data_IF_466824509670
#
_entry.id   IF_466824509670
#
_cell.length_a   1.000
_cell.length_b   1.000
_cell.length_c   1.000
_cell.angle_alpha   90.00
_cell.angle_beta   90.00
_cell.angle_gamma   90.00
#
_symmetry.space_group_name_H-M   'P 1'
#
loop_
_entity.id
_entity.type
_entity.pdbx_description
1 polymer ?
#
# COMPACT_ATOMS: atom_id res chain seq x y z
N UNK A 1 -3.45 53.62 26.57
CA UNK A 1 -4.07 52.39 26.44
C UNK A 1 -3.62 51.94 25.23
N UNK A 2 -3.69 50.61 25.09
CA UNK A 2 -3.78 49.66 23.78
C UNK A 2 -2.95 49.60 22.45
N UNK A 3 -1.68 49.16 22.28
CA UNK A 3 -1.81 48.60 21.13
C UNK A 3 -1.15 46.96 21.06
N UNK A 4 -1.82 45.69 21.41
CA UNK A 4 -1.65 44.64 21.20
C UNK A 4 -0.76 44.31 19.63
N UNK A 5 0.62 43.94 19.15
CA UNK A 5 0.46 43.50 18.27
C UNK A 5 0.17 41.75 18.15
N UNK A 6 -0.41 41.23 17.72
CA UNK A 6 -0.20 39.92 17.37
C UNK A 6 0.72 39.54 15.79
N UNK A 7 1.67 38.02 16.94
CA UNK A 7 2.92 37.94 15.98
C UNK A 7 2.66 36.70 15.56
N UNK A 8 2.28 36.23 14.44
CA UNK A 8 1.85 35.05 14.31
C UNK A 8 3.34 34.10 14.14
N UNK A 9 2.93 33.14 14.95
CA UNK A 9 4.07 32.04 15.51
C UNK A 9 4.35 30.75 13.89
N UNK A 10 4.87 30.99 13.14
CA UNK A 10 5.53 30.32 12.36
C UNK A 10 6.50 29.47 12.89
N UNK A 11 6.34 28.06 12.82
CA UNK A 11 7.32 27.21 13.43
C UNK A 11 6.77 25.96 14.90
N UNK A 12 6.00 25.02 14.36
CA UNK A 12 5.27 24.10 15.21
C UNK A 12 5.19 22.73 14.57
N UNK A 13 5.33 22.98 12.81
CA UNK A 13 4.79 21.17 12.53
C UNK A 13 5.88 20.46 12.11
N UNK A 14 7.20 21.00 11.84
CA UNK A 14 8.13 20.30 11.63
C UNK A 14 8.84 19.76 12.50
N UNK A 15 8.80 19.70 13.65
CA UNK A 15 9.29 19.34 15.17
C UNK A 15 8.58 18.04 15.59
N UNK A 16 7.21 18.04 15.17
CA UNK A 16 6.16 16.93 15.77
C UNK A 16 6.87 15.74 15.05
N UNK A 17 6.79 15.45 13.74
CA UNK A 17 7.18 15.16 13.25
C UNK A 17 8.30 14.04 13.14
N UNK A 18 9.58 14.53 13.26
CA UNK A 18 10.89 14.41 13.66
C UNK A 18 10.84 13.57 14.89
N UNK A 19 10.13 13.99 15.79
CA UNK A 19 9.70 13.31 17.41
C UNK A 19 9.11 11.75 17.21
N UNK A 20 8.21 11.68 16.72
CA UNK A 20 7.68 10.46 15.88
C UNK A 20 8.72 9.57 15.30
N UNK A 21 9.35 9.82 14.44
CA UNK A 21 9.80 9.22 13.51
C UNK A 21 11.46 8.63 14.30
N UNK A 22 12.28 9.09 15.11
CA UNK A 22 13.11 9.09 16.43
C UNK A 22 12.71 8.67 17.56
N UNK A 23 11.47 8.31 17.66
CA UNK A 23 10.86 7.34 18.87
C UNK A 23 10.46 5.79 18.14
N UNK A 24 10.34 5.65 16.81
CA UNK A 24 9.89 4.51 16.16
C UNK A 24 11.52 3.50 15.90
N UNK A 25 13.01 4.50 15.53
CA UNK A 25 13.84 3.98 15.65
C UNK A 25 14.51 3.60 17.46
N UNK A 26 14.26 4.22 18.33
CA UNK A 26 14.69 3.97 19.81
C UNK A 26 13.77 3.06 20.26
N UNK A 27 12.68 3.15 19.60
CA UNK A 27 11.70 1.32 20.35
C UNK A 27 12.56 0.45 19.77
N UNK A 28 12.97 -0.04 18.37
CA UNK A 28 14.11 -0.98 18.25
C UNK A 28 15.09 -1.09 18.74
N UNK A 29 15.50 -0.52 19.79
CA UNK A 29 16.33 -0.55 20.67
C UNK A 29 16.04 -0.76 21.82
N UNK A 30 14.96 -1.09 22.40
CA UNK A 30 14.44 -1.68 23.52
C UNK A 30 15.11 -2.96 24.13
N UNK A 31 16.22 -2.76 25.22
CA UNK A 31 17.58 -4.00 25.44
C UNK A 31 16.65 -5.18 25.90
N UNK A 32 17.58 -5.97 25.07
CA UNK A 32 17.60 -7.39 24.91
C UNK A 32 16.74 -8.32 26.31
N UNK A 33 17.55 -7.51 27.54
CA UNK A 33 16.94 -7.68 28.82
C UNK A 33 15.59 -8.06 29.26
N UNK A 34 14.92 -6.47 28.57
CA UNK A 34 13.48 -6.86 28.46
C UNK A 34 12.49 -8.35 27.82
N UNK A 35 13.27 -8.37 26.99
CA UNK A 35 12.72 -9.68 26.58
C UNK A 35 13.08 -10.87 27.06
N UNK A 36 14.14 -11.11 27.77
CA UNK A 36 15.07 -12.15 28.85
C UNK A 36 14.04 -12.05 30.07
N UNK A 37 13.57 -10.74 30.75
CA UNK A 37 12.48 -10.71 31.79
C UNK A 37 11.16 -10.89 31.73
N UNK A 38 10.78 -10.29 30.19
CA UNK A 38 9.38 -10.99 30.47
C UNK A 38 9.17 -12.70 29.79
N UNK A 39 10.29 -13.43 29.32
CA UNK A 39 10.74 -14.80 29.11
C UNK A 39 10.57 -15.10 30.90
N UNK A 40 11.33 -15.04 31.80
CA UNK A 40 11.54 -15.24 32.68
C UNK A 40 10.05 -15.21 33.85
N UNK A 41 9.50 -13.47 33.89
CA UNK A 41 8.29 -13.60 34.53
C UNK A 41 7.33 -15.22 34.11
N UNK A 42 7.36 -15.30 32.88
CA UNK A 42 6.47 -16.14 31.83
C UNK A 42 6.63 -17.72 32.52
N UNK A 43 7.93 -17.48 32.78
CA UNK A 43 8.71 -19.53 33.58
C UNK A 43 8.26 -19.18 34.71
N UNK A 44 8.38 -18.29 36.17
CA UNK A 44 7.69 -18.43 36.89
C UNK A 44 6.25 -18.37 37.02
N UNK A 45 5.46 -17.94 36.43
CA UNK A 45 3.94 -18.16 36.21
C UNK A 45 3.89 -19.43 35.78
N UNK A 46 4.55 -20.25 35.31
CA UNK A 46 3.97 -22.03 35.06
C UNK A 46 4.78 -22.15 35.70
N UNK A 47 5.82 -22.09 36.68
CA UNK A 47 6.60 -22.49 38.26
C UNK A 47 5.04 -22.36 39.05
N UNK A 48 4.97 -21.41 39.07
CA UNK A 48 3.72 -20.89 40.59
C UNK A 48 2.28 -21.73 40.10
N UNK A 49 1.97 -22.36 38.81
CA UNK A 49 1.07 -23.04 38.74
C UNK A 49 1.57 -24.53 38.75
N UNK A 50 2.69 -24.96 38.93
CA UNK A 50 2.98 -26.10 39.32
C UNK A 50 2.73 -26.47 40.79
N UNK A 51 3.75 -25.26 41.34
CA UNK A 51 3.95 -25.06 42.52
C UNK A 51 2.18 -25.05 43.96
N UNK A 52 1.18 -24.50 42.90
CA UNK A 52 0.31 -24.17 44.22
C UNK A 52 -0.76 -25.00 43.33
N UNK A 53 -0.67 -25.91 42.23
CA UNK A 53 -1.80 -26.84 41.93
C UNK A 53 -1.64 -27.97 41.51
N UNK A 54 -0.19 -28.44 41.43
CA UNK A 54 0.43 -29.56 40.93
C UNK A 54 1.23 -30.11 41.80
N UNK A 55 1.41 -29.34 43.17
CA UNK A 55 2.72 -30.13 44.19
C UNK A 55 4.21 -29.66 43.49
N UNK A 56 4.28 -28.92 42.55
CA UNK A 56 5.59 -28.64 41.66
C UNK A 56 5.84 -30.13 40.95
N UNK A 57 4.65 -30.56 40.11
CA UNK A 57 4.67 -31.78 39.42
C UNK A 57 4.14 -31.21 37.64
N UNK A 58 4.58 -31.45 37.03
CA UNK A 58 4.55 -31.44 35.31
C UNK A 58 3.00 -30.89 35.88
N UNK A 59 1.80 -29.74 34.71
CA UNK A 59 0.55 -30.01 34.20
C UNK A 59 0.61 -30.71 32.98
N UNK A 60 0.07 -32.35 33.99
CA UNK A 60 -0.22 -33.48 33.20
C UNK A 60 -1.43 -34.05 32.99
N UNK A 61 -2.39 -34.19 32.13
CA UNK A 61 -3.42 -35.11 32.17
C UNK A 61 -4.49 -36.24 33.38
N UNK A 62 -3.23 -36.63 33.93
CA UNK A 62 -2.94 -37.77 34.43
C UNK A 62 -2.88 -36.57 36.15
N UNK A 63 -3.59 -35.94 36.33
CA UNK A 63 -3.56 -35.32 37.67
C UNK A 63 -4.94 -35.71 38.24
N UNK A 64 -4.84 -36.50 39.45
CA UNK A 64 -6.63 -37.18 40.07
C UNK A 64 -7.11 -35.98 40.56
N UNK A 65 -6.77 -34.82 40.58
CA UNK A 65 -7.52 -33.80 41.90
C UNK A 65 -8.57 -32.51 41.16
N UNK A 66 -8.59 -32.65 40.00
CA UNK A 66 -9.34 -31.45 39.01
C UNK A 66 -10.65 -31.95 37.67
N UNK A 67 -11.59 -31.80 37.32
CA UNK A 67 -12.42 -32.04 36.48
C UNK A 67 -11.54 -32.15 35.21
N UNK A 68 -11.79 -32.87 34.39
CA UNK A 68 -11.03 -32.21 32.38
C UNK A 68 -11.19 -31.12 31.93
N UNK A 69 -12.25 -30.56 32.12
CA UNK A 69 -12.81 -29.24 31.61
C UNK A 69 -11.83 -27.93 32.11
N UNK A 70 -11.39 -28.24 34.11
CA UNK A 70 -11.09 -27.32 34.40
C UNK A 70 -8.77 -27.49 34.59
N UNK A 71 -9.00 -28.96 34.11
CA UNK A 71 -7.48 -29.35 34.01
C UNK A 71 -7.07 -28.67 32.33
N UNK A 72 -7.98 -28.69 30.93
CA UNK A 72 -8.13 -28.03 29.85
C UNK A 72 -7.96 -26.70 30.03
N UNK A 73 -8.22 -25.99 30.75
CA UNK A 73 -7.65 -24.81 30.97
C UNK A 73 -6.68 -24.55 31.46
N UNK A 74 -5.61 -24.91 32.65
CA UNK A 74 -4.75 -24.90 32.77
C UNK A 74 -3.55 -25.86 31.82
N UNK A 75 -4.51 -26.39 31.34
CA UNK A 75 -3.24 -27.03 29.69
C UNK A 75 -2.92 -25.71 28.94
N UNK A 76 -4.12 -25.16 28.53
CA UNK A 76 -3.94 -23.95 27.65
C UNK A 76 -3.36 -22.77 28.43
N UNK A 77 -3.47 -22.64 29.25
CA UNK A 77 -2.83 -21.44 30.31
C UNK A 77 -1.00 -21.29 30.18
N UNK A 78 -0.62 -23.05 30.56
CA UNK A 78 0.81 -23.63 30.31
C UNK A 78 1.18 -22.77 29.29
N UNK A 79 0.31 -23.90 27.69
CA UNK A 79 1.00 -23.36 26.65
C UNK A 79 0.80 -21.83 26.30
N UNK A 80 0.26 -21.17 26.30
CA UNK A 80 0.24 -20.12 26.02
C UNK A 80 1.49 -19.17 26.58
N UNK A 81 1.92 -19.66 28.20
CA UNK A 81 3.22 -19.13 28.82
C UNK A 81 4.46 -19.76 27.93
N UNK A 82 4.42 -20.93 27.62
CA UNK A 82 5.60 -21.77 27.05
C UNK A 82 5.76 -20.74 25.30
N UNK A 83 4.63 -20.72 24.55
CA UNK A 83 4.44 -19.68 23.46
C UNK A 83 5.22 -18.48 23.86
N UNK A 84 4.65 -17.59 24.59
CA UNK A 84 5.06 -16.48 25.39
C UNK A 84 6.70 -16.89 25.21
N UNK A 85 7.11 -17.75 26.11
CA UNK A 85 8.82 -18.08 26.35
C UNK A 85 9.57 -18.41 24.71
N UNK A 86 8.93 -19.19 23.85
CA UNK A 86 9.53 -19.29 22.83
C UNK A 86 9.22 -18.15 21.84
N UNK A 87 8.35 -17.11 21.66
CA UNK A 87 8.56 -16.06 20.89
C UNK A 87 9.57 -14.98 21.49
N UNK A 88 9.87 -14.49 22.80
CA UNK A 88 10.13 -13.55 23.75
C UNK A 88 11.93 -14.26 23.81
N UNK A 89 12.44 -15.50 23.84
CA UNK A 89 13.48 -16.13 23.86
C UNK A 89 13.88 -16.44 22.36
N UNK A 90 13.10 -16.08 20.88
CA UNK A 90 13.53 -15.99 19.80
C UNK A 90 13.71 -14.25 19.28
N UNK A 91 13.13 -13.46 20.37
CA UNK A 91 13.48 -12.01 20.26
C UNK A 91 14.39 -11.84 20.77
N UNK A 92 14.85 -12.28 21.85
CA UNK A 92 16.03 -12.05 22.69
C UNK A 92 17.03 -12.31 21.44
N UNK A 93 17.27 -13.98 21.20
CA UNK A 93 18.51 -13.98 20.24
C UNK A 93 18.82 -12.99 19.35
N UNK A 94 17.89 -13.22 18.39
CA UNK A 94 18.09 -11.90 17.35
C UNK A 94 18.44 -10.83 17.74
N UNK A 95 18.11 -10.06 18.98
CA UNK A 95 18.53 -8.46 19.21
C UNK A 95 19.86 -8.60 20.45
N UNK A 96 20.22 -9.93 20.20
CA UNK A 96 21.21 -9.81 20.77
C UNK A 96 22.94 -9.37 20.50
N UNK A 97 23.12 -8.35 20.51
CA UNK A 97 24.39 -7.34 20.17
C UNK A 97 25.61 -8.22 21.42
N UNK A 98 26.70 -8.81 20.17
CA UNK A 98 27.80 -9.38 21.36
C UNK A 98 28.57 -8.81 22.39
N UNK A 99 28.00 -7.55 22.78
CA UNK A 99 29.09 -6.82 23.74
C UNK A 99 28.26 -7.00 25.45
N UNK A 100 27.65 -8.12 25.76
CA UNK A 100 27.33 -8.09 27.09
C UNK A 100 27.34 -9.53 27.91
N UNK A 101 28.65 -10.39 27.64
CA UNK A 101 29.16 -11.39 27.45
C UNK A 101 29.41 -11.78 29.70
N UNK A 102 28.79 -11.07 29.99
CA UNK A 102 29.91 -11.23 31.64
C UNK A 102 28.90 -11.01 32.71
N UNK A 103 27.13 -10.42 32.29
CA UNK A 103 26.29 -10.75 33.82
C UNK A 103 25.71 -12.26 33.62
N UNK A 104 26.26 -13.02 35.42
CA UNK A 104 25.64 -14.01 35.88
C UNK A 104 24.27 -14.08 35.94
N UNK A 105 24.17 -12.98 36.31
CA UNK A 105 22.68 -12.77 36.45
C UNK A 105 21.61 -13.38 35.52
N UNK A 106 22.06 -12.92 34.12
CA UNK A 106 21.31 -13.56 32.72
C UNK A 106 21.33 -14.80 32.65
N UNK A 107 23.12 -15.30 33.17
CA UNK A 107 22.88 -17.02 32.79
C UNK A 107 22.05 -17.68 33.76
N UNK A 108 22.15 -17.24 34.97
CA UNK A 108 20.51 -17.60 36.02
C UNK A 108 19.53 -17.64 35.52
N UNK A 109 18.65 -16.79 34.63
CA UNK A 109 17.40 -16.67 34.32
C UNK A 109 17.59 -17.32 33.17
N UNK A 110 18.30 -17.52 32.44
CA UNK A 110 18.06 -18.40 30.92
C UNK A 110 17.93 -19.94 31.89
N UNK A 111 18.84 -20.31 32.96
CA UNK A 111 19.14 -21.67 33.43
C UNK A 111 17.54 -22.08 33.53
N UNK A 112 16.76 -20.76 34.40
CA UNK A 112 15.77 -21.22 35.13
C UNK A 112 14.35 -21.54 34.19
N UNK A 113 14.35 -20.91 32.60
CA UNK A 113 13.94 -20.75 31.64
C UNK A 113 13.63 -22.19 31.01
N UNK A 114 15.42 -22.39 30.88
CA UNK A 114 15.43 -23.80 29.96
C UNK A 114 15.26 -25.01 31.12
N UNK A 115 15.56 -24.86 32.61
CA UNK A 115 14.65 -25.68 33.45
C UNK A 115 13.24 -26.22 33.11
N UNK A 116 12.39 -24.98 33.27
CA UNK A 116 10.90 -25.10 33.22
C UNK A 116 10.71 -25.39 31.69
N UNK A 117 11.27 -25.07 30.76
CA UNK A 117 10.42 -25.33 29.54
C UNK A 117 11.17 -27.24 29.31
N UNK A 118 12.38 -27.45 29.51
CA UNK A 118 12.55 -28.87 29.48
C UNK A 118 11.78 -29.92 29.79
N UNK A 119 10.42 -29.47 30.97
CA UNK A 119 10.04 -30.41 31.52
C UNK A 119 9.03 -30.89 30.57
N UNK A 120 8.37 -30.10 29.49
CA UNK A 120 7.20 -30.22 28.92
C UNK A 120 8.11 -30.49 27.09
N UNK A 121 8.89 -30.26 27.12
CA UNK A 121 9.59 -31.05 25.49
C UNK A 121 9.28 -32.51 25.39
N UNK A 122 9.21 -33.33 26.20
CA UNK A 122 9.82 -35.07 26.00
C UNK A 122 8.48 -35.66 26.05
N UNK A 123 7.08 -35.18 25.57
CA UNK A 123 6.13 -35.80 25.46
C UNK A 123 5.53 -35.78 23.83
N UNK A 124 6.50 -35.78 23.26
CA UNK A 124 5.86 -36.03 21.64
C UNK A 124 7.05 -37.24 21.32
N UNK A 125 6.56 -38.53 21.46
CA UNK A 125 6.76 -39.42 21.18
C UNK A 125 7.76 -40.07 20.13
N UNK A 126 8.80 -41.07 20.39
CA UNK A 126 8.99 -41.79 19.70
C UNK A 126 10.70 -42.26 18.83
N UNK A 127 11.97 -42.08 19.90
CA UNK A 127 13.08 -42.77 19.08
C UNK A 127 14.23 -42.38 18.47
N UNK A 128 15.80 -42.74 18.65
CA UNK A 128 16.74 -42.18 19.38
C UNK A 128 17.78 -41.24 18.56
N UNK A 129 18.59 -40.35 19.08
CA UNK A 129 20.01 -40.20 18.83
C UNK A 129 20.50 -39.92 20.31
N UNK A 130 21.00 -40.94 21.06
CA UNK A 130 22.59 -41.02 21.17
C UNK A 130 23.21 -39.48 21.08
N UNK A 131 23.82 -38.73 22.35
CA UNK A 131 24.88 -37.77 21.92
C UNK A 131 26.21 -38.69 21.81
N UNK A 132 27.35 -38.22 21.25
CA UNK A 132 28.54 -38.34 21.61
C UNK A 132 29.57 -37.87 21.08
N UNK A 133 29.89 -36.83 22.44
CA UNK A 133 31.09 -35.70 21.85
C UNK A 133 32.34 -36.29 22.20
N UNK A 134 33.06 -36.67 21.24
CA UNK A 134 34.75 -37.05 21.48
C UNK A 134 35.43 -36.62 20.21
N UNK A 135 36.11 -35.68 20.64
CA UNK A 135 37.44 -34.73 20.17
C UNK A 135 37.73 -35.90 19.09
N UNK A 136 38.91 -35.12 18.01
CA UNK A 136 40.30 -35.46 16.97
C UNK A 136 41.02 -36.99 17.60
N UNK A 137 40.88 -37.50 16.08
CA UNK A 137 42.53 -38.19 15.81
C UNK A 137 42.24 -37.79 14.32
N UNK A 138 43.72 -37.82 13.43
CA UNK A 138 44.11 -37.39 12.50
C UNK A 138 44.70 -39.06 11.81
N UNK A 139 44.04 -39.63 10.94
CA UNK A 139 45.12 -40.47 10.05
C UNK A 139 44.49 -40.36 8.36
N UNK A 140 46.03 -40.11 7.53
CA UNK A 140 45.61 -40.14 6.39
C UNK A 140 44.92 -41.59 5.62
N UNK A 141 44.91 -42.00 4.52
CA UNK A 141 44.84 -42.53 3.30
C UNK A 141 43.75 -42.07 2.25
N UNK A 142 44.62 -41.82 0.92
CA UNK A 142 44.61 -41.94 -0.40
C UNK A 142 43.16 -42.85 -1.15
N UNK A 143 42.72 -42.27 -1.95
CA UNK A 143 42.31 -42.38 -3.65
C UNK A 143 42.00 -43.46 -3.52
N UNK A 144 40.83 -43.41 -4.63
CA UNK A 144 40.68 -43.54 -5.97
C UNK A 144 38.58 -43.09 -5.88
N UNK A 145 38.48 -42.45 -6.99
CA UNK A 145 38.49 -42.79 -8.68
C UNK A 145 36.98 -43.46 -9.24
N UNK A 146 36.34 -42.97 -9.99
CA UNK A 146 35.73 -42.93 -11.17
C UNK A 146 34.14 -42.18 -11.43
N UNK A 147 35.15 -41.02 -12.14
CA UNK A 147 33.74 -40.71 -13.42
C UNK A 147 32.56 -41.66 -13.69
N UNK A 148 31.47 -41.69 -13.97
CA UNK A 148 30.53 -42.13 -15.07
C UNK A 148 29.67 -40.89 -15.56
N UNK A 149 29.27 -40.09 -16.81
CA UNK A 149 28.85 -38.90 -17.43
C UNK A 149 27.93 -39.77 -17.79
N UNK A 150 26.88 -38.46 -18.34
CA UNK A 150 25.88 -38.99 -19.58
C UNK A 150 24.54 -38.77 -19.66
N UNK A 151 24.02 -38.02 -19.63
CA UNK A 151 22.54 -38.12 -20.74
C UNK A 151 21.87 -39.32 -21.59
N UNK A 152 20.55 -39.43 -21.06
CA UNK A 152 19.64 -39.28 -22.16
C UNK A 152 18.53 -38.70 -21.99
N UNK A 153 17.80 -37.41 -23.19
CA UNK A 153 16.37 -37.13 -22.93
C UNK A 153 15.85 -37.66 -24.48
N UNK A 154 14.31 -37.84 -24.58
CA UNK A 154 13.49 -37.58 -25.52
C UNK A 154 13.04 -38.92 -26.14
N UNK A 155 11.84 -38.97 -26.61
CA UNK A 155 10.15 -38.31 -26.52
C UNK A 155 9.27 -39.69 -26.01
N UNK A 156 8.33 -39.06 -25.89
CA UNK A 156 6.85 -39.32 -26.29
C UNK A 156 6.59 -40.68 -26.49
N UNK A 157 5.74 -41.45 -25.52
CA UNK A 157 4.28 -42.00 -26.15
C UNK A 157 3.06 -41.67 -25.52
N UNK A 158 2.02 -41.43 -26.14
CA UNK A 158 0.51 -41.35 -26.17
C UNK A 158 0.17 -42.67 -25.38
N UNK A 159 -0.41 -42.74 -24.12
CA UNK A 159 -1.29 -43.95 -24.33
C UNK A 159 -2.90 -43.28 -23.69
N UNK A 160 -3.73 -43.69 -24.77
CA UNK A 160 -5.54 -43.25 -24.75
C UNK A 160 -5.77 -44.50 -23.60
N UNK A 161 -6.17 -44.06 -22.71
CA UNK A 161 -6.60 -44.67 -21.18
C UNK A 161 -8.30 -44.44 -21.97
N UNK A 162 -9.56 -45.26 -22.22
CA UNK A 162 -10.83 -45.19 -22.41
C UNK A 162 -11.31 -45.38 -20.63
N UNK A 163 -12.74 -44.33 -20.87
CA UNK A 163 -13.22 -44.31 -19.35
C UNK A 163 -14.40 -45.75 -19.54
N UNK A 164 -13.99 -46.39 -18.84
CA UNK A 164 -14.93 -47.23 -18.03
C UNK A 164 -15.84 -47.42 -17.06
N UNK A 165 -17.24 -46.87 -16.64
CA UNK A 165 -17.58 -46.57 -15.32
C UNK A 165 -17.60 -47.79 -14.52
N UNK A 166 -16.95 -47.11 -13.26
CA UNK A 166 -17.59 -47.46 -12.06
C UNK A 166 -18.46 -46.77 -10.79
N UNK A 167 -19.21 -46.69 -10.30
CA UNK A 167 -20.37 -46.19 -9.70
C UNK A 167 -19.77 -46.51 -8.43
N UNK A 168 -19.21 -45.73 -7.61
CA UNK A 168 -18.49 -45.59 -5.89
C UNK A 168 -19.60 -44.32 -5.60
N UNK A 169 -20.42 -44.92 -4.09
CA UNK A 169 -21.59 -44.77 -2.82
C UNK A 169 -20.64 -43.69 -2.51
N UNK A 170 -21.65 -42.56 -2.40
CA UNK A 170 -21.40 -41.21 -1.69
C UNK A 170 -21.03 -41.09 -0.19
N UNK A 171 -20.43 -40.51 -0.12
CA UNK A 171 -19.87 -39.69 1.51
C UNK A 171 -19.61 -37.90 1.43
N UNK A 172 -20.45 -37.46 2.43
CA UNK A 172 -20.82 -36.26 2.21
C UNK A 172 -19.57 -34.90 2.23
N UNK A 173 -20.08 -34.05 1.97
CA UNK A 173 -19.26 -32.92 1.70
C UNK A 173 -18.85 -32.37 3.26
N UNK A 174 -17.05 -32.02 2.40
CA UNK A 174 -16.70 -31.28 4.14
C UNK A 174 -15.65 -30.17 3.31
N UNK A 175 -16.10 -29.31 3.39
CA UNK A 175 -15.86 -28.06 2.54
C UNK A 175 -14.03 -27.77 3.15
N UNK A 176 -12.77 -28.32 2.37
CA UNK A 176 -11.63 -28.03 2.65
C UNK A 176 -10.98 -28.49 1.20
N UNK A 177 -10.39 -26.73 0.83
CA UNK A 177 -9.63 -27.18 -0.75
C UNK A 177 -8.48 -27.80 -0.54
N UNK A 178 -8.00 -29.02 -1.49
CA UNK A 178 -7.14 -29.91 -1.64
C UNK A 178 -5.56 -29.19 -1.73
N UNK A 179 -5.75 -28.12 -2.08
CA UNK A 179 -4.63 -27.59 -2.38
C UNK A 179 -3.38 -27.06 -1.13
N UNK A 180 -4.00 -27.00 0.03
CA UNK A 180 -3.38 -26.66 1.63
C UNK A 180 -2.58 -28.01 1.87
N UNK A 181 -3.01 -28.98 1.57
CA UNK A 181 -1.68 -30.27 2.16
C UNK A 181 -0.64 -30.33 0.89
N UNK A 182 -0.58 -30.05 -0.06
CA UNK A 182 0.23 -29.89 -0.83
C UNK A 182 1.50 -28.55 -0.81
N UNK A 183 0.68 -27.81 -0.11
CA UNK A 183 1.56 -26.65 0.60
C UNK A 183 2.22 -27.02 1.50
N UNK A 184 1.61 -27.98 2.54
CA UNK A 184 2.07 -28.27 3.97
C UNK A 184 3.02 -29.28 3.58
N UNK A 185 2.82 -30.28 2.48
CA UNK A 185 4.31 -31.49 2.47
C UNK A 185 5.09 -30.52 1.99
N UNK A 186 4.80 -30.05 0.60
CA UNK A 186 6.28 -28.88 0.09
C UNK A 186 6.84 -28.06 1.02
N UNK A 187 6.41 -27.32 2.42
CA UNK A 187 6.99 -26.68 3.20
C UNK A 187 7.58 -27.46 4.23
N UNK A 188 7.07 -29.02 4.31
CA UNK A 188 7.61 -30.05 5.31
C UNK A 188 8.87 -30.64 4.58
N UNK A 189 9.24 -31.03 3.29
CA UNK A 189 10.39 -31.52 2.27
C UNK A 189 11.46 -30.14 2.06
N UNK A 190 10.84 -28.86 2.09
CA UNK A 190 11.68 -27.61 2.55
C UNK A 190 12.03 -27.69 3.71
N UNK A 191 12.05 -27.95 4.74
CA UNK A 191 12.59 -27.37 6.37
C UNK A 191 13.57 -28.57 6.50
N UNK A 192 14.30 -29.35 5.51
CA UNK A 192 15.12 -30.37 5.55
C UNK A 192 16.43 -29.65 5.48
N UNK A 193 17.75 -29.32 6.06
CA UNK A 193 18.41 -28.89 6.57
C UNK A 193 19.62 -28.04 5.58
N UNK A 194 19.15 -27.10 4.71
CA UNK A 194 19.71 -26.39 3.50
C UNK A 194 18.32 -25.33 3.06
N UNK A 195 17.57 -25.04 3.76
CA UNK A 195 16.34 -24.33 3.23
C UNK A 195 16.34 -23.04 4.70
N UNK A 196 16.51 -23.43 5.59
CA UNK A 196 16.95 -22.11 6.67
C UNK A 196 17.75 -20.70 5.85
N UNK A 197 18.61 -20.93 5.24
CA UNK A 197 19.11 -20.08 5.06
C UNK A 197 18.57 -19.37 3.25
N UNK A 198 18.04 -20.13 2.79
CA UNK A 198 17.69 -19.84 1.80
C UNK A 198 16.12 -19.08 1.71
N UNK A 199 15.32 -19.39 2.87
CA UNK A 199 14.28 -18.51 3.35
C UNK A 199 14.36 -17.81 3.92
N UNK A 200 15.43 -17.53 4.68
CA UNK A 200 15.68 -15.98 5.46
C UNK A 200 16.19 -14.95 3.91
N UNK A 201 16.74 -15.78 3.04
CA UNK A 201 17.06 -14.74 1.67
C UNK A 201 16.17 -14.30 0.77
N UNK A 202 15.34 -15.30 0.26
CA UNK A 202 13.70 -15.01 -0.52
C UNK A 202 13.05 -14.50 0.47
N UNK A 203 12.93 -14.26 1.83
CA UNK A 203 12.46 -13.34 2.61
C UNK A 203 12.93 -11.67 2.47
N UNK A 204 13.93 -11.59 2.92
CA UNK A 204 14.87 -10.38 2.72
C UNK A 204 15.18 -9.85 1.40
N UNK A 205 14.99 -10.51 0.21
CA UNK A 205 14.89 -10.31 -1.48
C UNK A 205 13.34 -9.60 -1.85
N UNK A 206 12.07 -10.44 -0.99
CA UNK A 206 11.30 -10.31 -1.01
C UNK A 206 10.52 -8.43 -0.42
N UNK A 207 11.18 -8.38 0.23
CA UNK A 207 10.94 -7.10 1.31
C UNK A 207 12.11 -6.04 0.37
N UNK A 208 13.18 -5.97 0.07
CA UNK A 208 13.80 -5.66 -0.76
C UNK A 208 13.20 -4.92 -2.15
N UNK A 209 12.80 -6.05 -2.59
CA UNK A 209 11.58 -5.61 -3.77
C UNK A 209 10.66 -4.88 -3.31
N UNK A 210 10.13 -5.66 -2.35
CA UNK A 210 8.59 -4.43 -1.91
C UNK A 210 8.75 -2.94 -1.60
N UNK A 211 9.83 -2.79 -0.94
CA UNK A 211 10.16 -1.61 -0.77
C UNK A 211 10.94 -0.59 -1.57
N UNK A 212 11.25 -1.32 -2.64
CA UNK A 212 11.54 -0.77 -4.12
C UNK A 212 10.59 -0.26 -4.46
N UNK A 213 9.90 -1.28 -4.98
CA UNK A 213 7.91 -0.87 -5.51
C UNK A 213 6.97 0.30 -5.08
N UNK A 214 6.98 0.15 -3.53
CA UNK A 214 6.24 1.27 -2.82
C UNK A 214 7.30 2.76 -2.77
N UNK A 215 8.71 2.71 -2.88
CA UNK A 215 8.98 3.91 -3.13
C UNK A 215 9.29 3.95 -4.57
N UNK A 216 9.39 3.51 -5.73
CA UNK A 216 9.57 3.76 -7.00
C UNK A 216 7.65 4.43 -7.30
N UNK A 217 6.38 3.48 -6.50
CA UNK A 217 5.40 4.15 -6.58
C UNK A 217 4.89 5.65 -6.34
N UNK A 218 5.69 5.88 -4.76
CA UNK A 218 5.80 7.17 -3.93
C UNK A 218 6.49 8.06 -4.94
N UNK A 219 7.96 7.88 -5.56
CA UNK A 219 8.50 8.94 -6.73
C UNK A 219 7.91 8.85 -7.77
N UNK A 220 6.94 8.22 -8.35
CA UNK A 220 5.84 7.76 -9.81
C UNK A 220 4.80 8.69 -9.39
N UNK A 221 3.83 9.29 -7.94
CA UNK A 221 3.69 10.51 -7.86
C UNK A 221 4.01 11.81 -7.23
N UNK A 222 5.15 11.53 -6.49
CA UNK A 222 5.61 12.30 -5.31
C UNK A 222 6.10 13.75 -6.80
N UNK A 223 7.23 13.38 -7.38
CA UNK A 223 8.25 13.87 -8.67
C UNK A 223 7.50 14.45 -9.80
N UNK A 224 6.42 14.39 -10.12
CA UNK A 224 5.51 14.72 -11.23
C UNK A 224 5.30 15.87 -10.77
N UNK A 225 4.31 15.78 -9.20
CA UNK A 225 3.60 16.69 -8.73
C UNK A 225 4.14 17.94 -8.01
N UNK A 226 5.25 17.90 -7.51
CA UNK A 226 6.86 18.53 -7.18
C UNK A 226 7.04 19.23 -8.01
N UNK A 227 7.47 18.56 -9.43
CA UNK A 227 8.03 19.50 -10.66
C UNK A 227 6.95 20.09 -10.75
N UNK A 228 5.04 20.01 -11.16
CA UNK A 228 4.66 20.71 -11.60
C UNK A 228 4.38 22.11 -11.07
N UNK A 229 4.32 21.64 -9.20
CA UNK A 229 4.27 22.93 -8.66
C UNK A 229 5.05 23.63 -8.30
N UNK A 230 6.55 23.20 -8.79
CA UNK A 230 7.18 23.99 -8.05
C UNK A 230 7.98 24.99 -9.41
N UNK A 231 7.74 24.06 -10.56
CA UNK A 231 7.89 24.58 -12.34
C UNK A 231 6.97 25.87 -12.54
N UNK A 232 5.55 25.43 -11.83
CA UNK A 232 4.56 26.68 -11.73
C UNK A 232 5.30 28.10 -10.87
N UNK A 233 4.93 27.42 -9.97
CA UNK A 233 5.17 29.17 -8.56
C UNK A 233 6.58 29.25 -8.87
N UNK A 234 7.42 28.72 -8.98
CA UNK A 234 9.21 29.70 -9.63
C UNK A 234 9.45 30.02 -10.86
N UNK A 235 8.60 29.22 -11.80
CA UNK A 235 9.43 29.38 -12.97
C UNK A 235 8.09 29.89 -13.78
N UNK A 236 7.37 29.66 -14.18
CA UNK A 236 6.47 30.00 -15.06
C UNK A 236 5.37 31.11 -14.79
N UNK A 237 4.71 31.15 -13.72
CA UNK A 237 4.31 32.48 -13.43
C UNK A 237 4.72 33.43 -13.38
N UNK A 238 6.22 34.16 -12.72
CA UNK A 238 6.96 35.07 -13.21
C UNK A 238 6.97 35.45 -14.34
N UNK A 239 7.65 34.56 -14.93
CA UNK A 239 8.08 34.37 -16.40
C UNK A 239 6.75 34.93 -17.63
N UNK A 240 5.65 34.22 -17.07
CA UNK A 240 4.26 34.80 -17.94
C UNK A 240 3.87 35.79 -17.89
N UNK A 241 3.99 36.20 -16.11
CA UNK A 241 3.69 37.81 -15.74
C UNK A 241 4.56 38.63 -16.45
N UNK A 242 5.51 38.89 -16.32
CA UNK A 242 6.97 39.30 -17.04
C UNK A 242 6.90 40.05 -18.28
N UNK A 243 6.11 38.69 -19.40
CA UNK A 243 6.32 38.31 -20.65
C UNK A 243 5.13 39.27 -21.08
N UNK A 244 3.90 39.06 -20.57
CA UNK A 244 2.39 39.79 -20.43
C UNK A 244 2.70 41.12 -20.61
N UNK A 245 3.38 41.87 -19.21
CA UNK A 245 3.73 42.48 -18.88
C UNK A 245 4.29 43.55 -20.13
N UNK A 246 5.04 43.20 -20.72
CA UNK A 246 5.99 43.68 -21.67
C UNK A 246 5.49 44.03 -23.14
N UNK A 247 4.41 43.28 -23.05
CA UNK A 247 4.20 43.08 -24.52
C UNK A 247 2.53 42.96 -25.36
N UNK A 248 1.81 44.20 -24.19
CA UNK A 248 0.16 44.42 -24.19
C UNK A 248 -0.45 43.43 -24.61
N UNK A 249 -0.36 42.36 -23.90
CA UNK A 249 -0.94 40.70 -24.40
C UNK A 249 -2.70 41.34 -23.95
N UNK A 250 -3.70 40.35 -24.42
CA UNK A 250 -4.67 40.61 -24.71
C UNK A 250 -5.32 40.23 -23.19
N UNK A 251 -6.19 40.57 -22.17
CA UNK A 251 -6.35 40.90 -20.92
C UNK A 251 -6.82 39.05 -20.63
N UNK A 252 -8.05 39.17 -21.54
CA UNK A 252 -8.95 38.14 -21.89
C UNK A 252 -8.42 36.69 -22.45
N UNK A 253 -8.05 35.51 -21.77
CA UNK A 253 -8.10 34.55 -22.78
C UNK A 253 -9.04 34.25 -23.39
N UNK A 254 -9.97 33.94 -23.22
CA UNK A 254 -11.09 33.12 -24.29
C UNK A 254 -12.09 34.64 -23.72
N UNK A 255 -13.75 34.38 -24.54
CA UNK A 255 -14.68 34.91 -24.41
C UNK A 255 -15.56 35.02 -23.19
N UNK A 256 -15.19 33.79 -22.38
CA UNK A 256 -16.11 33.29 -21.45
C UNK A 256 -15.67 34.44 -19.89
N UNK A 257 -14.19 33.93 -20.48
CA UNK A 257 -13.46 35.12 -18.94
C UNK A 257 -14.15 36.66 -19.55
N UNK A 258 -14.30 36.93 -20.11
CA UNK A 258 -14.79 38.11 -20.81
C UNK A 258 -15.49 38.36 -20.10
N UNK A 259 -16.56 37.60 -20.47
CA UNK A 259 -18.56 37.46 -20.51
C UNK A 259 -18.27 37.82 -18.84
N UNK A 260 -17.88 36.75 -17.65
CA UNK A 260 -17.65 36.82 -16.40
C UNK A 260 -17.23 38.06 -16.13
N UNK A 261 -15.89 38.51 -16.49
CA UNK A 261 -15.65 39.77 -15.92
C UNK A 261 -16.76 41.18 -15.72
N UNK A 262 -17.71 40.93 -17.04
CA UNK A 262 -18.49 41.93 -17.83
C UNK A 262 -20.00 41.62 -16.87
N UNK A 263 -19.94 40.30 -16.25
CA UNK A 263 -20.80 40.20 -15.49
C UNK A 263 -20.44 40.52 -13.92
N UNK A 264 -19.69 40.59 -13.40
CA UNK A 264 -19.12 41.02 -12.02
C UNK A 264 -19.36 42.21 -12.19
N UNK A 265 -18.31 43.38 -13.16
CA UNK A 265 -18.93 44.76 -13.13
C UNK A 265 -20.60 44.85 -13.30
N UNK A 266 -20.93 44.24 -13.86
CA UNK A 266 -22.28 44.49 -14.34
C UNK A 266 -23.08 44.22 -13.15
N UNK A 267 -23.20 43.66 -12.44
CA UNK A 267 -23.14 43.25 -10.53
C UNK A 267 -23.25 44.21 -9.69
N UNK A 268 -21.87 44.66 -9.93
CA UNK A 268 -21.59 45.76 -8.58
C UNK A 268 -22.20 46.90 -9.12
N UNK A 269 -22.46 47.10 -10.99
CA UNK A 269 -23.26 48.74 -10.50
C UNK A 269 -24.45 48.69 -10.37
N UNK A 270 -25.50 47.23 -10.53
CA UNK A 270 -26.53 47.13 -10.47
C UNK A 270 -26.90 47.24 -8.67
N UNK A 271 -26.04 46.85 -7.67
CA UNK A 271 -25.45 46.86 -6.28
C UNK A 271 -25.36 48.32 -6.12
N UNK A 272 -24.44 49.46 -6.78
CA UNK A 272 -24.50 50.51 -6.38
C UNK A 272 -25.69 51.52 -6.86
N UNK A 273 -26.56 50.72 -7.92
CA UNK A 273 -27.49 51.12 -8.34
C UNK A 273 -28.79 51.60 -7.57
N UNK A 274 -28.88 49.77 -6.38
CA UNK A 274 -29.86 49.61 -5.66
C UNK A 274 -29.84 50.13 -4.30
N UNK A 275 -28.65 50.49 -4.23
CA UNK A 275 -28.05 50.79 -2.80
C UNK A 275 -28.92 52.32 -3.03
N UNK A 276 -28.49 52.97 -4.02
CA UNK A 276 -28.70 54.65 -4.02
C UNK A 276 -30.13 54.91 -4.03
N UNK A 277 -30.90 53.59 -4.82
CA UNK A 277 -32.52 53.85 -4.50
C UNK A 277 -33.53 53.63 -3.25
N UNK A 278 -32.59 52.23 -2.46
CA UNK A 278 -32.99 52.47 -0.89
C UNK A 278 -32.66 53.33 0.08
N UNK A 279 -30.94 54.00 0.39
CA UNK A 279 -30.53 54.86 1.20
C UNK A 279 -31.13 56.50 0.19
N UNK A 280 -31.62 56.70 0.88
CA UNK A 280 -31.68 58.07 0.43
C UNK A 280 -30.76 59.23 0.94
N UNK A 281 -29.31 58.56 0.64
CA UNK A 281 -28.01 59.51 0.93
C UNK A 281 -27.61 60.55 -0.22
N UNK A 282 -27.55 61.72 0.19
CA UNK A 282 -26.88 62.70 -1.22
C UNK A 282 -26.62 62.06 -2.15
N UNK A 283 -27.38 62.48 -3.33
CA UNK A 283 -27.28 61.86 -4.84
C UNK A 283 -25.63 61.52 -4.99
N UNK A 284 -25.48 60.76 -4.63
CA UNK A 284 -23.56 60.07 -5.17
C UNK A 284 -23.37 60.94 -6.38
N UNK A 285 -22.56 62.11 -6.88
CA UNK A 285 -22.37 62.23 -8.32
C UNK A 285 -21.76 61.96 -9.16
N UNK A 286 -22.38 61.86 -10.18
CA UNK A 286 -21.85 61.42 -11.13
C UNK A 286 -20.68 60.54 -11.35
N UNK A 287 -19.74 61.30 -11.16
CA UNK A 287 -18.69 61.85 -10.84
C UNK A 287 -18.11 60.12 -10.15
N UNK A 288 -18.48 60.54 -9.19
CA UNK A 288 -18.27 59.28 -7.71
C UNK A 288 -18.49 58.30 -8.68
N UNK A 289 -19.80 58.39 -8.78
CA UNK A 289 -20.22 56.38 -9.51
C UNK A 289 -18.91 56.23 -10.41
N UNK A 290 -18.23 57.28 -11.70
CA UNK A 290 -17.82 57.01 -12.45
C UNK A 290 -16.03 56.31 -11.98
N UNK A 291 -16.04 57.02 -10.51
CA UNK A 291 -14.29 56.77 -9.89
C UNK A 291 -15.09 55.03 -9.74
N UNK A 292 -16.18 55.08 -8.79
CA UNK A 292 -15.52 53.54 -8.16
C UNK A 292 -16.43 52.49 -9.43
N UNK A 293 -16.76 52.95 -10.11
CA UNK A 293 -16.90 51.89 -11.34
C UNK A 293 -15.44 51.84 -12.42
N UNK A 294 -14.92 53.08 -12.64
CA UNK A 294 -12.99 52.27 -12.78
C UNK A 294 -12.43 51.74 -11.78
N UNK A 295 -12.45 52.02 -10.68
CA UNK A 295 -11.78 51.57 -9.64
C UNK A 295 -12.00 49.49 -9.68
N UNK A 296 -13.68 49.67 -9.80
CA UNK A 296 -13.64 48.16 -9.40
C UNK A 296 -13.22 47.07 -10.80
N UNK A 297 -13.59 47.96 -12.45
CA UNK A 297 -12.74 47.49 -13.52
C UNK A 297 -11.70 47.19 -13.59
N UNK A 298 -11.05 48.34 -12.65
CA UNK A 298 -9.35 48.14 -12.58
C UNK A 298 -9.08 47.04 -11.34
N UNK A 299 -9.62 46.55 -10.80
CA UNK A 299 -9.89 45.42 -10.04
C UNK A 299 -9.84 44.09 -10.37
N UNK A 300 -11.20 43.94 -11.37
CA UNK A 300 -11.41 43.09 -12.08
C UNK A 300 -10.34 42.26 -13.16
N UNK A 301 -9.92 44.00 -13.80
CA UNK A 301 -8.67 43.76 -14.89
C UNK A 301 -7.59 42.98 -14.38
N UNK A 302 -6.79 43.36 -13.25
CA UNK A 302 -6.22 42.60 -12.77
C UNK A 302 -6.24 41.52 -12.23
N UNK A 303 -7.38 40.96 -11.98
CA UNK A 303 -7.48 39.47 -11.06
C UNK A 303 -7.74 38.71 -12.49
N UNK A 304 -8.65 39.53 -13.50
CA UNK A 304 -8.65 38.09 -15.17
C UNK A 304 -7.47 38.33 -15.77
N UNK A 305 -6.06 39.08 -15.32
CA UNK A 305 -4.85 39.02 -16.24
C UNK A 305 -4.39 38.07 -15.14
N UNK A 306 -3.94 38.30 -13.86
CA UNK A 306 -3.62 37.16 -12.99
C UNK A 306 -4.19 35.93 -13.07
N UNK A 307 -5.29 35.65 -13.34
CA UNK A 307 -5.85 34.42 -13.79
C UNK A 307 -5.31 33.88 -15.31
N UNK A 308 -5.29 34.61 -16.31
CA UNK A 308 -4.79 34.64 -17.38
C UNK A 308 -3.17 33.85 -17.56
N UNK A 309 -2.44 34.81 -16.76
CA UNK A 309 -1.16 34.38 -16.33
C UNK A 309 -1.45 32.68 -15.79
N UNK A 310 -1.94 32.68 -14.91
CA UNK A 310 -2.08 30.93 -14.37
C UNK A 310 -2.44 30.07 -15.17
N UNK A 311 -3.25 30.32 -15.88
CA UNK A 311 -3.82 29.33 -16.52
C UNK A 311 -2.80 28.92 -17.60
N UNK A 312 -1.92 30.31 -18.20
CA UNK A 312 -1.18 29.70 -19.36
C UNK A 312 0.19 29.20 -18.45
N UNK A 313 0.37 29.36 -16.96
CA UNK A 313 1.63 29.06 -16.73
C UNK A 313 1.11 27.39 -16.10
N UNK A 314 -0.32 26.86 -16.07
CA UNK A 314 -0.78 25.28 -15.93
C UNK A 314 0.04 24.90 -17.01
N UNK A 315 -0.83 25.12 -18.04
CA UNK A 315 0.08 24.42 -19.72
C UNK A 315 0.83 23.92 -19.40
N UNK A 316 2.07 25.09 -19.18
CA UNK A 316 3.72 24.49 -19.22
C UNK A 316 3.98 23.70 -18.21
N UNK A 317 3.63 24.23 -16.66
CA UNK A 317 3.83 23.68 -15.47
C UNK A 317 3.45 21.90 -15.94
N UNK A 318 2.57 21.45 -16.21
CA UNK A 318 1.45 20.00 -16.48
C UNK A 318 2.97 19.33 -17.73
N UNK A 319 3.14 19.99 -18.90
CA UNK A 319 4.24 19.83 -19.50
C UNK A 319 5.30 19.03 -18.55
N UNK A 320 5.88 20.03 -17.99
CA UNK A 320 7.09 19.61 -17.19
C UNK A 320 6.32 18.68 -16.47
N UNK A 321 5.51 18.36 -15.32
CA UNK A 321 5.14 17.41 -15.05
C UNK A 321 4.75 16.12 -15.66
N UNK A 322 4.61 15.93 -16.61
CA UNK A 322 4.62 14.97 -17.45
C UNK A 322 5.93 14.25 -18.00
N UNK A 323 7.12 15.21 -18.39
CA UNK A 323 8.48 15.04 -18.79
C UNK A 323 9.03 14.47 -17.22
N UNK A 324 8.34 14.84 -15.93
CA UNK A 324 9.23 14.49 -14.89
C UNK A 324 8.77 12.66 -14.33
N UNK A 325 7.48 12.80 -15.07
CA UNK A 325 6.99 11.42 -14.58
C UNK A 325 7.38 10.29 -15.78
N UNK A 326 7.45 10.49 -16.86
CA UNK A 326 8.59 10.18 -17.81
C UNK A 326 9.76 9.73 -17.50
N UNK A 327 10.35 10.72 -17.13
CA UNK A 327 11.57 10.42 -16.41
C UNK A 327 11.99 9.57 -15.24
N UNK A 328 11.14 9.85 -14.38
CA UNK A 328 11.10 8.93 -13.40
C UNK A 328 10.76 6.97 -13.47
N UNK A 329 9.91 7.02 -14.43
CA UNK A 329 9.89 5.40 -15.53
C UNK A 329 11.33 5.26 -16.38
N UNK A 330 11.98 6.20 -16.86
CA UNK A 330 12.64 5.66 -17.71
C UNK A 330 14.26 5.56 -16.98
N UNK A 331 14.37 6.46 -15.59
CA UNK A 331 15.56 6.31 -14.60
C UNK A 331 15.54 5.51 -13.89
N UNK A 332 14.15 4.84 -13.56
CA UNK A 332 13.83 4.02 -12.08
C UNK A 332 13.33 2.46 -12.80
N UNK A 333 14.22 1.93 -13.74
CA UNK A 333 13.94 0.80 -14.26
C UNK A 333 13.94 -0.72 -13.49
N UNK A 334 14.55 -0.28 -12.31
CA UNK A 334 14.81 -1.52 -11.02
C UNK A 334 13.72 -1.18 -10.79
N UNK A 335 13.11 -0.14 -9.84
CA UNK A 335 11.65 0.23 -9.42
C UNK A 335 10.69 -0.08 -9.94
N UNK A 336 10.89 0.35 -11.46
CA UNK A 336 9.50 -0.17 -12.54
C UNK A 336 9.52 -1.47 -12.60
N UNK A 337 10.44 -2.23 -12.58
CA UNK A 337 10.39 -4.29 -12.63
C UNK A 337 10.28 -4.56 -11.07
N UNK A 338 10.09 -3.82 -10.14
CA UNK A 338 9.58 -4.41 -8.81
C UNK A 338 8.41 -4.07 -8.61
N UNK A 339 7.89 -3.10 -9.26
CA UNK A 339 6.58 -2.68 -9.10
C UNK A 339 5.65 -3.82 -10.15
N UNK A 340 5.97 -3.82 -11.49
CA UNK A 340 5.55 -5.14 -12.18
C UNK A 340 5.55 -6.42 -11.39
N UNK A 341 7.02 -6.63 -10.86
CA UNK A 341 6.84 -7.71 -10.22
C UNK A 341 5.64 -8.20 -8.88
N UNK A 342 5.65 -7.03 -8.34
CA UNK A 342 4.37 -7.15 -6.96
C UNK A 342 2.66 -6.86 -7.93
N UNK A 343 2.58 -6.52 -8.71
CA UNK A 343 1.51 -6.02 -9.62
C UNK A 343 1.22 -7.73 -10.17
N UNK A 344 2.17 -8.13 -10.61
CA UNK A 344 2.03 -9.97 -11.75
C UNK A 344 1.58 -10.91 -9.85
N UNK A 345 2.73 -10.83 -9.11
CA UNK A 345 2.75 -11.56 -7.96
C UNK A 345 0.77 -11.60 -7.24
N UNK A 346 0.49 -10.35 -7.36
CA UNK A 346 -0.95 -10.03 -7.00
C UNK A 346 -2.29 -10.97 -7.61
N UNK A 347 -1.94 -10.45 -8.93
CA UNK A 347 -2.58 -10.66 -9.90
C UNK A 347 -2.40 -12.37 -10.35
N UNK A 348 -1.38 -12.84 -10.08
CA UNK A 348 -1.42 -14.80 -9.98
C UNK A 348 -1.63 -15.34 -8.98
N UNK A 349 -1.46 -14.40 -7.93
CA UNK A 349 -2.21 -15.29 -6.30
C UNK A 349 -3.55 -14.93 -6.83
N UNK A 350 -4.47 -14.28 -7.40
CA UNK A 350 -5.98 -14.30 -7.79
C UNK A 350 -6.74 -15.38 -8.49
N UNK A 351 -7.81 -16.12 -7.77
CA UNK A 351 -8.40 -16.59 -8.62
C UNK A 351 -8.72 -16.19 -10.09
N UNK A 352 -8.94 -16.84 -11.51
CA UNK A 352 -9.43 -16.34 -12.56
C UNK A 352 -10.53 -15.80 -12.45
N UNK A 353 -11.45 -15.62 -11.70
CA UNK A 353 -12.97 -15.44 -11.23
C UNK A 353 -12.91 -13.90 -10.70
N UNK A 354 -11.94 -14.16 -9.50
CA UNK A 354 -11.60 -12.32 -8.67
C UNK A 354 -10.80 -11.84 -9.87
N UNK A 355 -9.81 -11.88 -11.19
CA UNK A 355 -9.16 -11.22 -11.41
C UNK A 355 -10.69 -10.35 -12.70
N UNK A 356 -11.48 -11.76 -12.91
CA UNK A 356 -12.00 -11.43 -14.23
C UNK A 356 -13.13 -9.82 -13.03
N UNK A 357 -13.79 -10.57 -11.95
CA UNK A 357 -14.40 -9.40 -11.07
C UNK A 357 -13.88 -8.01 -10.90
N UNK A 358 -12.82 -7.86 -11.01
CA UNK A 358 -11.33 -6.53 -10.28
C UNK A 358 -11.70 -6.13 -11.48
N UNK A 359 -11.63 -6.59 -12.92
CA UNK A 359 -11.75 -5.75 -14.15
C UNK A 359 -12.62 -5.31 -14.40
N UNK A 360 -13.96 -6.34 -14.06
CA UNK A 360 -15.45 -5.68 -14.44
C UNK A 360 -15.46 -4.06 -13.74
N UNK A 361 -15.20 -4.71 -12.12
CA UNK A 361 -15.39 -3.74 -11.48
C UNK A 361 -15.13 -2.21 -11.43
N UNK A 362 -13.47 -1.94 -11.72
CA UNK A 362 -12.64 -0.99 -12.46
C UNK A 362 -13.19 -0.52 -13.47
N UNK A 363 -13.77 -0.90 -14.64
CA UNK A 363 -14.04 -0.79 -15.82
C UNK A 363 -15.19 -0.20 -15.49
N UNK A 364 -16.63 -0.67 -14.94
CA UNK A 364 -17.91 -0.18 -15.21
C UNK A 364 -17.30 1.73 -14.08
N UNK A 365 -16.70 1.28 -13.13
CA UNK A 365 -16.66 2.44 -12.04
C UNK A 365 -15.77 3.68 -13.34
N UNK A 366 -15.23 3.57 -14.06
CA UNK A 366 -14.50 4.92 -14.51
C UNK A 366 -15.07 4.67 -15.90
N UNK A 367 -15.93 3.77 -16.84
CA UNK A 367 -15.96 3.67 -17.89
C UNK A 367 -17.59 3.90 -17.82
N UNK A 368 -18.14 3.76 -16.68
CA UNK A 368 -19.45 4.08 -16.61
C UNK A 368 -20.66 5.31 -16.77
N UNK A 369 -21.28 5.22 -17.81
CA UNK A 369 -22.29 6.19 -17.88
C UNK A 369 -23.26 7.05 -17.44
N UNK A 370 -23.36 6.14 -16.01
CA UNK A 370 -23.79 6.45 -14.22
C UNK A 370 -23.55 7.93 -14.05
N UNK A 371 -22.92 8.74 -14.16
CA UNK A 371 -22.55 10.03 -14.07
C UNK A 371 -22.38 11.05 -14.98
N UNK A 372 -22.94 11.37 -16.08
CA UNK A 372 -23.01 12.39 -17.03
C UNK A 372 -22.24 13.52 -16.36
N UNK A 373 -22.71 13.63 -15.38
CA UNK A 373 -22.44 15.01 -14.63
C UNK A 373 -21.02 14.97 -14.07
N UNK A 374 -20.33 13.55 -13.70
CA UNK A 374 -18.53 13.35 -13.54
C UNK A 374 -18.03 13.70 -14.66
N UNK A 375 -18.24 13.70 -15.74
CA UNK A 375 -17.49 13.74 -17.29
C UNK A 375 -17.94 15.26 -17.50
N UNK A 376 -18.49 16.27 -17.28
CA UNK A 376 -19.31 17.33 -17.05
C UNK A 376 -17.97 18.28 -16.09
N UNK A 377 -18.11 17.97 -14.72
CA UNK A 377 -17.21 18.57 -13.93
C UNK A 377 -15.75 18.08 -14.46
N UNK A 378 -15.30 16.92 -14.73
CA UNK A 378 -13.91 16.55 -15.15
C UNK A 378 -13.55 17.45 -16.26
N UNK A 379 -14.35 17.65 -17.19
CA UNK A 379 -13.76 18.42 -18.57
C UNK A 379 -13.83 20.33 -18.03
N UNK A 380 -15.30 20.42 -18.00
CA UNK A 380 -14.91 22.24 -16.89
C UNK A 380 -14.14 21.99 -16.24
N UNK A 381 -13.70 21.25 -15.28
CA UNK A 381 -12.43 21.46 -14.90
C UNK A 381 -11.50 21.50 -15.49
N UNK A 382 -10.97 20.68 -16.33
CA UNK A 382 -9.64 20.53 -16.74
C UNK A 382 -9.94 22.12 -18.15
N UNK A 383 -10.77 22.37 -18.44
CA UNK A 383 -10.99 23.39 -19.50
C UNK A 383 -10.25 25.19 -18.52
N UNK A 384 -11.30 24.81 -17.06
CA UNK A 384 -10.66 26.16 -16.66
C UNK A 384 -9.06 25.77 -15.95
N UNK A 385 -8.81 24.66 -15.92
CA UNK A 385 -7.19 24.53 -15.75
C UNK A 385 -6.50 25.22 -16.54
N UNK A 386 -6.68 25.20 -17.89
CA UNK A 386 -5.84 24.75 -19.11
C UNK A 386 -5.80 26.71 -19.54
N UNK A 387 -7.21 27.03 -19.00
CA UNK A 387 -7.76 28.80 -19.20
C UNK A 387 -8.32 28.58 -21.24
N UNK A 388 -8.95 27.61 -21.38
CA UNK A 388 -9.93 27.19 -22.65
C UNK A 388 -11.45 27.62 -22.07
N UNK A 389 -12.34 28.12 -23.03
CA UNK A 389 -13.35 28.26 -23.10
C UNK A 389 -13.90 26.90 -23.07
N UNK A 390 -15.20 26.74 -21.63
CA UNK A 390 -15.64 25.35 -21.96
C UNK A 390 -16.70 25.43 -23.13
N UNK A 391 -16.15 24.79 -24.29
CA UNK A 391 -17.05 24.84 -25.02
C UNK A 391 -19.13 23.89 -24.59
N UNK A 392 -19.91 23.89 -24.20
CA UNK A 392 -21.04 23.20 -23.69
C UNK A 392 -21.44 22.19 -25.20
N UNK A 393 -21.40 22.55 -25.88
CA UNK A 393 -21.88 21.76 -27.15
C UNK A 393 -20.61 20.57 -27.07
N UNK A 394 -19.46 20.30 -26.88
CA UNK A 394 -18.56 19.73 -27.52
C UNK A 394 -18.47 18.73 -25.95
N UNK A 395 -18.85 19.57 -24.68
CA UNK A 395 -18.87 19.15 -23.45
C UNK A 395 -20.50 17.70 -23.76
N UNK A 396 -21.05 18.01 -24.11
CA UNK A 396 -22.53 17.43 -24.05
C UNK A 396 -22.25 16.53 -25.39
N UNK A 397 -21.40 16.85 -26.24
CA UNK A 397 -21.08 15.70 -27.47
C UNK A 397 -20.27 14.62 -26.92
N UNK A 398 -19.68 14.86 -26.26
CA UNK A 398 -18.33 14.39 -25.97
C UNK A 398 -19.01 12.95 -24.79
N UNK A 399 -19.91 13.84 -23.35
CA UNK A 399 -20.54 13.18 -22.52
C UNK A 399 -21.64 11.97 -23.44
N UNK A 400 -22.26 12.52 -24.36
CA UNK A 400 -22.88 11.34 -24.83
C UNK A 400 -22.43 10.62 -26.31
N UNK A 401 -21.11 10.69 -26.17
CA UNK A 401 -20.41 9.67 -27.35
C UNK A 401 -19.51 9.26 -26.88
N UNK A 402 -18.49 9.87 -25.85
CA UNK A 402 -17.43 9.03 -25.55
C UNK A 402 -17.35 7.78 -24.46
N UNK A 403 -18.38 8.00 -23.14
CA UNK A 403 -18.38 6.78 -22.61
C UNK A 403 -18.99 5.60 -22.95
N UNK A 404 -19.98 6.32 -23.83
CA UNK A 404 -20.67 4.91 -24.41
C UNK A 404 -19.58 4.15 -25.62
N UNK A 405 -18.86 4.86 -26.31
CA UNK A 405 -18.01 4.04 -27.22
C UNK A 405 -16.78 3.42 -26.55
N UNK A 406 -16.40 4.05 -25.00
CA UNK A 406 -15.15 3.57 -24.12
C UNK A 406 -15.83 1.98 -23.61
N UNK A 407 -17.03 2.38 -23.01
CA UNK A 407 -18.22 1.30 -22.53
C UNK A 407 -18.15 -0.09 -23.38
N UNK A 408 -18.38 0.24 -24.79
CA UNK A 408 -18.63 -0.60 -25.35
C UNK A 408 -17.20 -1.52 -26.00
N UNK A 409 -15.84 -0.87 -25.80
CA UNK A 409 -14.85 -1.18 -26.42
C UNK A 409 -14.36 -2.37 -25.08
N UNK A 410 -14.60 -1.55 -24.13
CA UNK A 410 -14.22 -1.77 -22.68
C UNK A 410 -15.02 -3.31 -22.48
N UNK A 411 -16.04 -3.37 -22.27
CA UNK A 411 -17.09 -4.92 -22.61
C UNK A 411 -16.33 -6.05 -23.45
N UNK A 412 -16.09 -5.51 -24.73
CA UNK A 412 -16.02 -6.27 -25.97
C UNK A 412 -14.57 -6.90 -25.57
N UNK A 413 -13.58 -6.09 -24.81
CA UNK A 413 -12.62 -6.41 -24.30
C UNK A 413 -12.45 -7.34 -23.49
N UNK A 414 -13.06 -6.84 -22.48
CA UNK A 414 -13.09 -7.90 -21.14
C UNK A 414 -14.00 -9.35 -21.50
N UNK A 415 -14.61 -9.60 -22.03
CA UNK A 415 -15.90 -10.42 -23.31
C UNK A 415 -14.62 -11.32 -23.61
N UNK A 416 -14.15 -10.97 -24.62
CA UNK A 416 -12.89 -11.37 -25.53
C UNK A 416 -11.80 -11.91 -24.56
N UNK A 417 -11.23 -11.28 -23.54
CA UNK A 417 -10.24 -12.00 -22.25
C UNK A 417 -11.04 -13.15 -21.58
N UNK A 418 -12.24 -13.01 -21.25
CA UNK A 418 -12.58 -14.12 -20.38
C UNK A 418 -12.84 -15.60 -20.75
N UNK A 419 -13.51 -15.15 -22.58
CA UNK A 419 -13.74 -15.92 -23.12
C UNK A 419 -12.63 -17.23 -23.67
N UNK A 420 -10.99 -16.51 -23.73
CA UNK A 420 -10.02 -16.73 -23.79
C UNK A 420 -9.80 -17.86 -22.41
N UNK A 421 -9.63 -17.39 -21.53
CA UNK A 421 -8.91 -17.62 -19.67
C UNK A 421 -10.03 -18.91 -19.34
N UNK A 422 -11.23 -18.96 -19.51
CA UNK A 422 -12.30 -19.70 -18.65
C UNK A 422 -13.25 -19.94 -19.61
N UNK A 423 -13.91 -20.93 -20.20
CA UNK A 423 -15.24 -20.88 -20.76
C UNK A 423 -16.39 -20.83 -19.70
N UNK A 424 -15.76 -21.31 -17.98
CA UNK A 424 -16.87 -21.22 -17.28
C UNK A 424 -17.28 -19.83 -16.43
N UNK A 425 -16.30 -18.86 -16.28
CA UNK A 425 -16.25 -17.32 -16.25
C UNK A 425 -17.43 -16.59 -17.15
N UNK A 426 -17.13 -17.31 -18.64
CA UNK A 426 -17.93 -16.55 -19.36
C UNK A 426 -19.37 -17.39 -19.46
N UNK A 427 -20.01 -18.46 -18.22
CA UNK A 427 -21.17 -18.78 -18.38
C UNK A 427 -21.40 -17.79 -17.29
N UNK A 428 -20.55 -17.70 -16.06
CA UNK A 428 -21.10 -16.44 -15.04
C UNK A 428 -21.46 -15.28 -15.40
N UNK A 429 -20.84 -15.05 -16.70
CA UNK A 429 -21.14 -13.45 -16.65
C UNK A 429 -22.58 -13.54 -17.90
N UNK A 430 -22.96 -14.50 -18.72
CA UNK A 430 -23.82 -14.67 -19.10
C UNK A 430 -25.17 -14.69 -18.08
N UNK A 431 -25.33 -15.40 -17.39
CA UNK A 431 -26.43 -15.56 -16.05
C UNK A 431 -26.23 -14.31 -15.37
N UNK A 432 -25.71 -13.29 -14.95
CA UNK A 432 -25.62 -12.08 -14.78
C UNK A 432 -26.13 -10.98 -15.43
N UNK A 433 -25.57 -10.94 -16.96
CA UNK A 433 -26.69 -10.32 -17.96
C UNK A 433 -27.95 -10.62 -18.40
N UNK A 434 -28.55 -11.91 -18.07
CA UNK A 434 -29.86 -12.16 -18.33
C UNK A 434 -30.22 -12.08 -17.03
#
# INVERSE_FOLDING_TARGET
>A
MSNSIIKIQKGSLGIRFSNVFKSSNQWFHKTPQRALEQAYQAALAIKTIEDQHFGGKKVSEDAPQYTASVLECFIKDVDKHLNTIKFKLSEFKLTRSLDNSGNIEFIEKLKFIDEVVDKYQYDSSGSPLSSDDSRFTSVNRMNNGKSVDQSNLSPLDFVEVQASGEMFKGKKSGALPRSIGRTFQKIQTELDDSSEERLMNSYRVSRKKTKSAINFLLMLILVPLLSQQLSKSFVFIPLVEHYRQTHEVALFLNSEMKEEALHELKSYQEEMQMSSLLYKTPVIEAEEIEKKMAEKAEEIARDFDHRSSEAISNIFADFVGLIAFALVIVFNPQGFAALKSLLDTVMYDLSDSAKAFIIILLTDVFVGFHSPHGWEVLLEGLSNHLGIAPNRSFIFLFIATFPVILDTIMKYWIFRYLSRISPSAVATLRNMNE
#
